data_IF_529495829190
#
_entry.id   IF_529495829190
#
_cell.length_a   1.000
_cell.length_b   1.000
_cell.length_c   1.000
_cell.angle_alpha   90.00
_cell.angle_beta   90.00
_cell.angle_gamma   90.00
#
_symmetry.space_group_name_H-M   'P 1'
#
loop_
_entity.id
_entity.type
_entity.pdbx_description
1 polymer ?
#
# COMPACT_ATOMS: atom_id res chain seq x y z
N UNK A 1 -20.38 -5.99 -34.39
CA UNK A 1 -21.53 -5.89 -33.43
C UNK A 1 -22.31 -4.95 -33.18
N UNK A 2 -23.48 -4.96 -32.99
CA UNK A 2 -24.86 -3.71 -32.69
C UNK A 2 -24.37 -4.34 -30.78
N UNK A 3 -24.19 -3.45 -30.01
CA UNK A 3 -24.79 -3.20 -28.09
C UNK A 3 -25.87 -2.07 -28.58
N UNK A 4 -26.36 -2.47 -27.85
CA UNK A 4 -27.87 -1.83 -27.41
C UNK A 4 -27.42 -2.01 -26.05
N UNK A 5 -28.05 -1.04 -25.00
CA UNK A 5 -28.67 -1.06 -23.64
C UNK A 5 -29.60 0.05 -23.40
N UNK A 6 -30.41 -0.90 -22.56
CA UNK A 6 -31.68 0.28 -22.31
C UNK A 6 -31.67 0.70 -20.72
N UNK A 7 -31.07 1.90 -20.77
CA UNK A 7 -31.26 2.27 -19.42
C UNK A 7 -32.66 2.90 -19.17
N UNK A 8 -33.48 2.55 -18.01
CA UNK A 8 -34.45 3.50 -17.60
C UNK A 8 -34.37 4.48 -16.94
N UNK A 9 -35.49 4.79 -16.38
CA UNK A 9 -35.86 6.88 -15.97
C UNK A 9 -35.31 6.35 -14.51
N UNK A 10 -34.62 7.09 -14.11
CA UNK A 10 -34.76 7.01 -12.46
C UNK A 10 -36.46 7.60 -11.80
N UNK A 11 -36.82 6.92 -10.53
CA UNK A 11 -37.48 7.40 -9.85
C UNK A 11 -37.22 8.66 -9.00
N UNK A 12 -37.95 9.78 -9.40
CA UNK A 12 -38.10 10.86 -8.76
C UNK A 12 -38.83 11.72 -7.61
N UNK A 13 -39.71 10.83 -7.75
CA UNK A 13 -41.14 10.78 -6.36
C UNK A 13 -40.53 11.58 -5.09
N UNK A 14 -38.89 11.14 -5.11
CA UNK A 14 -38.46 12.19 -3.53
C UNK A 14 -37.63 13.45 -4.23
N UNK A 15 -38.03 13.83 -5.28
CA UNK A 15 -36.90 15.20 -5.47
C UNK A 15 -37.34 16.33 -4.67
N UNK A 16 -36.19 16.97 -4.37
CA UNK A 16 -36.30 18.24 -3.36
C UNK A 16 -37.65 19.51 -4.53
N UNK A 17 -38.30 19.70 -3.62
CA UNK A 17 -39.67 20.90 -4.16
C UNK A 17 -38.41 22.11 -4.93
N UNK A 18 -38.77 22.50 -5.88
CA UNK A 18 -38.11 23.46 -6.50
C UNK A 18 -35.96 23.24 -7.17
N UNK A 19 -35.94 21.92 -7.03
CA UNK A 19 -34.64 21.85 -7.75
C UNK A 19 -34.77 21.37 -9.37
N UNK A 20 -33.39 21.19 -10.04
CA UNK A 20 -33.52 20.64 -11.44
C UNK A 20 -33.29 19.46 -10.75
N UNK A 21 -33.57 18.25 -11.99
CA UNK A 21 -32.61 16.95 -11.83
C UNK A 21 -31.72 17.07 -12.96
N UNK A 22 -29.88 16.24 -12.71
CA UNK A 22 -29.11 16.18 -14.14
C UNK A 22 -29.05 14.91 -14.24
N UNK A 23 -29.42 13.82 -15.24
CA UNK A 23 -29.03 13.04 -15.53
C UNK A 23 -27.96 12.95 -16.88
N UNK A 24 -26.72 12.42 -16.14
CA UNK A 24 -25.33 12.61 -17.64
C UNK A 24 -25.35 10.79 -18.11
N UNK A 25 -25.19 10.77 -19.39
CA UNK A 25 -24.46 9.35 -20.07
C UNK A 25 -23.58 10.05 -20.66
N UNK A 26 -22.79 8.79 -20.42
CA UNK A 26 -21.18 8.72 -20.95
C UNK A 26 -20.94 7.22 -21.62
N UNK A 27 -20.73 7.13 -22.91
CA UNK A 27 -20.33 5.95 -23.85
C UNK A 27 -18.95 5.88 -24.26
N UNK A 28 -17.86 4.60 -23.21
CA UNK A 28 -16.83 4.69 -23.21
C UNK A 28 -15.98 3.20 -23.96
N UNK A 29 -15.01 3.48 -24.98
CA UNK A 29 -14.72 2.20 -25.95
C UNK A 29 -14.09 1.50 -24.93
N UNK A 30 -12.86 1.64 -24.11
CA UNK A 30 -12.17 0.70 -23.50
C UNK A 30 -12.94 0.79 -21.59
N UNK A 31 -13.23 0.28 -21.02
CA UNK A 31 -14.41 -0.03 -19.69
C UNK A 31 -13.36 0.52 -18.70
N UNK A 32 -12.46 -0.54 -18.89
CA UNK A 32 -11.12 -1.04 -17.67
C UNK A 32 -9.94 0.17 -17.84
N UNK A 33 -9.52 0.24 -18.37
CA UNK A 33 -8.54 1.16 -18.51
C UNK A 33 -8.49 2.93 -18.25
N UNK A 34 -9.79 3.31 -18.56
CA UNK A 34 -10.61 4.68 -18.80
C UNK A 34 -11.62 4.60 -16.91
N UNK A 35 -11.84 3.58 -16.58
CA UNK A 35 -12.73 3.63 -15.27
C UNK A 35 -11.48 3.73 -14.04
N UNK A 36 -10.31 3.00 -14.61
CA UNK A 36 -9.19 2.95 -13.72
C UNK A 36 -8.76 4.71 -13.55
N UNK A 37 -8.72 5.04 -14.84
CA UNK A 37 -7.89 6.39 -14.76
C UNK A 37 -8.75 7.61 -14.64
N UNK A 38 -10.41 7.24 -14.70
CA UNK A 38 -11.46 8.69 -14.07
C UNK A 38 -11.29 7.90 -12.60
N UNK A 39 -11.11 6.96 -12.12
CA UNK A 39 -11.48 6.69 -10.64
C UNK A 39 -10.55 7.58 -10.28
N UNK A 40 -9.54 7.15 -10.92
CA UNK A 40 -7.97 8.21 -10.30
C UNK A 40 -7.54 9.18 -11.32
N UNK A 41 -8.44 10.30 -11.02
CA UNK A 41 -8.42 11.45 -12.01
C UNK A 41 -7.63 12.44 -10.36
N UNK A 42 -6.52 12.69 -11.03
CA UNK A 42 -5.21 14.12 -10.06
C UNK A 42 -6.76 14.72 -9.23
N UNK A 43 -7.64 15.51 -9.95
CA UNK A 43 -8.69 16.46 -9.33
C UNK A 43 -9.09 15.84 -7.73
N UNK A 44 -9.58 14.61 -7.89
CA UNK A 44 -10.03 13.78 -6.98
C UNK A 44 -9.70 13.36 -6.30
N UNK A 45 -7.54 13.41 -6.41
CA UNK A 45 -6.51 13.10 -5.29
C UNK A 45 -6.47 13.72 -4.29
N UNK A 46 -6.90 15.07 -4.94
CA UNK A 46 -6.20 16.38 -3.84
C UNK A 46 -6.79 16.18 -2.13
N UNK A 47 -8.11 15.70 -1.70
CA UNK A 47 -7.96 15.08 -0.33
C UNK A 47 -7.06 13.82 0.12
N UNK A 48 -6.48 13.29 -0.61
CA UNK A 48 -5.30 12.60 0.26
C UNK A 48 -4.08 13.11 0.60
N UNK A 49 -3.84 14.91 -0.05
CA UNK A 49 -2.63 15.66 0.55
C UNK A 49 -3.31 16.18 1.35
N UNK A 50 -2.68 15.09 2.71
CA UNK A 50 -3.32 15.41 4.73
C UNK A 50 -1.95 15.63 5.13
N UNK A 51 -1.97 16.41 6.18
CA UNK A 51 -0.96 16.76 7.03
C UNK A 51 -1.01 15.66 8.39
N UNK A 52 -0.19 14.88 8.23
CA UNK A 52 0.36 13.33 8.90
C UNK A 52 0.37 14.33 10.30
N UNK A 53 0.26 13.28 11.34
CA UNK A 53 0.37 13.61 12.70
C UNK A 53 0.33 12.38 13.48
N UNK A 54 -0.46 12.66 14.99
CA UNK A 54 0.18 11.54 15.69
C UNK A 54 0.56 10.48 16.32
N UNK A 55 0.49 9.35 16.80
CA UNK A 55 1.83 8.14 17.21
C UNK A 55 2.21 7.80 15.48
N UNK A 56 3.18 6.27 16.16
CA UNK A 56 3.27 6.02 14.97
C UNK A 56 3.05 5.29 13.60
N UNK A 57 1.82 5.08 13.84
CA UNK A 57 0.52 4.61 13.05
C UNK A 57 -0.36 5.64 12.59
N UNK A 58 -0.88 6.62 13.37
CA UNK A 58 -1.88 7.99 13.01
C UNK A 58 -1.03 8.29 11.52
N UNK A 59 0.39 8.57 11.97
CA UNK A 59 1.44 9.16 10.93
C UNK A 59 1.65 8.87 9.52
N UNK A 60 1.61 7.33 9.95
CA UNK A 60 1.29 6.46 8.47
C UNK A 60 0.24 6.68 8.28
N UNK A 61 -0.87 6.97 8.80
CA UNK A 61 -2.52 6.84 7.69
C UNK A 61 -2.72 8.08 6.93
N UNK A 62 -2.00 9.20 7.56
CA UNK A 62 -1.60 10.51 6.90
C UNK A 62 -0.62 10.27 5.85
N UNK A 63 0.83 10.20 5.84
CA UNK A 63 1.78 10.05 5.14
C UNK A 63 1.56 9.53 3.98
N UNK A 64 0.99 8.03 3.89
CA UNK A 64 0.77 7.35 3.04
C UNK A 64 0.10 7.55 1.58
N UNK A 65 -1.26 7.95 1.82
CA UNK A 65 -2.03 8.78 1.11
C UNK A 65 -1.19 9.56 0.23
N UNK A 66 -0.77 10.47 0.82
CA UNK A 66 -0.24 11.74 0.30
C UNK A 66 0.94 11.22 -0.63
N UNK A 67 2.02 10.21 -0.16
CA UNK A 67 3.28 9.66 -0.78
C UNK A 67 2.66 9.08 -2.36
N UNK A 68 1.49 8.48 -2.09
CA UNK A 68 0.78 7.46 -3.09
C UNK A 68 0.47 8.64 -4.28
N UNK A 69 -0.35 9.54 -3.84
CA UNK A 69 -1.35 10.83 -4.95
C UNK A 69 0.00 11.42 -5.32
N UNK A 70 1.34 11.45 -4.59
CA UNK A 70 2.23 12.54 -5.55
C UNK A 70 3.13 11.64 -6.05
N UNK A 71 3.54 10.36 -6.17
CA UNK A 71 3.86 9.46 -7.03
C UNK A 71 2.51 9.22 -8.20
N UNK A 72 1.55 9.16 -8.04
CA UNK A 72 0.38 8.93 -9.26
C UNK A 72 0.74 10.49 -10.48
N UNK A 73 0.75 10.95 -9.44
CA UNK A 73 0.57 13.01 -10.06
C UNK A 73 2.14 13.01 -10.71
N UNK A 74 3.17 12.24 -9.84
CA UNK A 74 4.64 12.64 -10.80
C UNK A 74 4.38 12.03 -11.72
N UNK A 75 4.34 10.45 -11.74
CA UNK A 75 4.07 9.23 -12.90
C UNK A 75 3.33 9.72 -13.74
N UNK A 76 2.18 10.07 -13.90
CA UNK A 76 0.96 10.61 -14.87
C UNK A 76 1.04 12.48 -15.80
N UNK A 77 2.36 12.75 -14.96
CA UNK A 77 1.98 14.48 -15.12
C UNK A 77 1.14 15.11 -15.36
N UNK A 78 0.27 14.70 -14.25
CA UNK A 78 -0.99 15.27 -13.96
C UNK A 78 -1.27 16.55 -12.92
N UNK A 79 -0.03 17.26 -12.29
CA UNK A 79 -0.13 18.22 -11.51
C UNK A 79 -0.82 19.33 -11.82
N UNK A 80 -1.46 19.80 -12.93
CA UNK A 80 -1.76 21.08 -13.68
C UNK A 80 -3.10 20.45 -13.11
N UNK A 81 -3.86 19.64 -13.17
CA UNK A 81 -5.49 19.37 -13.16
C UNK A 81 -5.67 19.38 -11.85
N UNK A 82 -4.76 19.40 -11.04
CA UNK A 82 -4.96 19.98 -9.66
C UNK A 82 -4.33 20.91 -9.16
N UNK A 83 -2.98 21.82 -9.12
CA UNK A 83 -2.73 23.45 -9.26
C UNK A 83 -1.42 23.20 -9.54
N UNK A 84 -0.55 23.74 -9.29
CA UNK A 84 0.67 24.00 -9.81
C UNK A 84 1.79 24.17 -8.74
N UNK A 85 1.09 24.69 -7.50
CA UNK A 85 1.84 24.90 -6.04
C UNK A 85 1.09 23.25 -5.50
N UNK A 86 0.73 22.83 -5.61
CA UNK A 86 0.33 21.66 -5.01
C UNK A 86 1.44 20.48 -4.67
N UNK A 87 2.33 20.30 -5.57
CA UNK A 87 3.42 19.50 -5.78
C UNK A 87 4.61 19.74 -4.43
N UNK A 88 4.89 20.89 -4.43
CA UNK A 88 5.91 21.69 -2.82
C UNK A 88 5.26 21.86 -1.78
N UNK A 89 3.58 21.87 -1.50
CA UNK A 89 3.13 21.24 -0.54
C UNK A 89 3.14 19.94 -0.26
N UNK A 90 2.85 18.49 -1.23
CA UNK A 90 3.02 17.67 -1.31
C UNK A 90 4.17 16.88 -0.67
N UNK A 91 4.87 17.77 -1.00
CA UNK A 91 6.84 17.11 -1.01
C UNK A 91 7.08 17.95 0.73
N UNK A 92 6.47 18.93 1.17
CA UNK A 92 6.81 19.50 2.09
C UNK A 92 6.27 18.59 3.62
N UNK A 93 4.93 18.34 2.92
CA UNK A 93 4.03 17.26 4.25
C UNK A 93 4.51 15.87 4.54
N UNK A 94 5.34 15.28 2.69
CA UNK A 94 5.76 14.45 3.10
C UNK A 94 7.19 14.00 3.98
N UNK A 95 8.03 15.28 3.35
CA UNK A 95 8.99 15.74 4.19
C UNK A 95 8.78 15.97 6.28
N UNK A 96 7.70 16.43 6.38
CA UNK A 96 7.23 16.44 7.83
C UNK A 96 6.83 14.99 8.38
N UNK A 97 6.08 14.24 7.54
CA UNK A 97 6.01 12.82 7.62
C UNK A 97 6.80 11.81 8.22
N UNK A 98 8.00 12.32 7.33
CA UNK A 98 8.93 11.31 7.92
C UNK A 98 9.83 11.32 8.81
N UNK A 99 9.80 12.97 9.19
CA UNK A 99 10.56 13.46 10.43
C UNK A 99 10.31 13.05 11.43
N UNK A 100 8.37 13.31 11.66
CA UNK A 100 7.65 12.76 12.51
C UNK A 100 7.76 11.33 12.50
N UNK A 101 7.74 10.61 11.74
CA UNK A 101 7.89 8.90 11.70
C UNK A 101 9.36 8.33 12.27
N UNK A 102 10.60 9.43 12.66
CA UNK A 102 11.90 8.84 12.48
C UNK A 102 11.88 9.18 14.50
N UNK A 103 10.84 9.89 14.71
CA UNK A 103 10.74 9.62 16.25
C UNK A 103 10.16 8.68 17.23
N UNK A 104 9.46 7.41 15.95
CA UNK A 104 9.07 6.71 16.55
C UNK A 104 9.86 5.34 15.87
N UNK A 105 10.80 5.69 15.26
CA UNK A 105 12.05 4.57 14.91
C UNK A 105 12.85 4.27 16.19
N UNK A 106 13.17 2.60 16.46
CA UNK A 106 14.01 2.56 17.70
C UNK A 106 15.45 1.96 17.31
N UNK A 107 16.67 1.82 18.23
CA UNK A 107 17.56 1.71 17.87
C UNK A 107 17.74 0.80 16.92
N UNK A 108 16.85 -0.52 17.22
CA UNK A 108 17.16 -1.63 16.04
C UNK A 108 16.74 -1.33 14.93
N UNK A 109 16.62 -0.23 14.54
CA UNK A 109 15.55 0.37 13.08
C UNK A 109 14.19 -0.23 13.07
N UNK A 110 13.80 -0.60 14.05
CA UNK A 110 11.91 -1.40 14.14
C UNK A 110 10.89 0.34 14.16
N UNK A 111 10.10 -0.02 14.10
CA UNK A 111 8.95 1.06 14.32
C UNK A 111 7.75 0.11 15.26
N UNK A 112 7.31 1.03 16.59
CA UNK A 112 6.05 0.83 16.83
C UNK A 112 5.09 2.01 17.16
N UNK A 113 3.98 2.29 17.49
CA UNK A 113 2.75 3.27 17.45
C UNK A 113 3.42 4.05 18.28
N UNK A 114 3.77 3.28 19.70
CA UNK A 114 4.67 4.53 20.66
C UNK A 114 6.12 3.18 20.81
N UNK A 115 7.30 4.57 21.41
CA UNK A 115 8.20 3.88 21.50
C UNK A 115 8.29 3.35 23.01
N UNK A 116 7.80 3.20 24.00
CA UNK A 116 7.45 2.41 24.89
C UNK A 116 6.55 1.14 24.73
N UNK A 117 6.41 0.76 23.29
CA UNK A 117 5.35 -0.22 23.15
C UNK A 117 6.71 -1.51 22.17
N UNK A 118 6.73 -2.87 22.60
CA UNK A 118 7.96 -3.64 21.10
C UNK A 118 7.11 -3.34 20.44
N UNK A 119 7.95 -3.60 19.16
CA UNK A 119 7.51 -3.32 17.81
C UNK A 119 7.07 -4.13 17.07
N UNK A 120 6.00 -3.22 16.15
CA UNK A 120 5.26 -4.68 15.00
C UNK A 120 5.78 -4.70 13.97
N UNK A 121 5.99 -6.02 13.44
CA UNK A 121 6.96 -6.46 12.40
C UNK A 121 5.71 -6.17 11.39
N UNK A 122 4.49 -5.68 11.11
CA UNK A 122 3.34 -5.23 10.15
C UNK A 122 3.62 -3.81 10.05
N UNK A 123 3.87 -2.86 11.29
CA UNK A 123 3.81 -1.07 10.94
C UNK A 123 5.90 -1.12 10.65
N UNK A 124 6.54 -1.81 11.05
CA UNK A 124 7.93 -1.77 10.37
C UNK A 124 8.25 -1.82 9.13
N UNK A 125 7.24 -3.29 8.54
CA UNK A 125 6.92 -3.72 7.06
C UNK A 125 6.78 -2.10 6.40
N UNK A 126 5.32 -2.01 7.09
CA UNK A 126 4.78 -1.07 5.82
C UNK A 126 5.19 0.36 6.19
N UNK A 127 5.89 1.19 6.99
CA UNK A 127 7.15 2.23 7.31
C UNK A 127 8.35 2.07 5.77
N UNK A 128 8.57 0.30 5.69
CA UNK A 128 9.88 0.57 5.09
C UNK A 128 9.30 0.29 3.55
N UNK A 129 7.78 0.13 3.24
CA UNK A 129 7.72 -0.14 1.69
C UNK A 129 7.69 1.54 1.57
N UNK A 130 6.68 2.51 2.85
CA UNK A 130 6.13 3.42 2.09
C UNK A 130 7.50 4.70 1.78
N UNK A 131 8.26 4.24 2.95
CA UNK A 131 9.94 4.89 2.87
C UNK A 131 10.89 4.61 1.88
N UNK A 132 10.55 3.53 1.10
CA UNK A 132 11.11 3.22 -0.32
C UNK A 132 10.42 3.71 -1.33
N UNK A 133 8.95 3.53 -1.78
CA UNK A 133 8.19 4.41 -2.43
C UNK A 133 8.94 6.51 -2.40
N UNK A 134 8.74 6.59 -1.30
CA UNK A 134 8.91 7.87 -1.28
C UNK A 134 10.27 8.30 -1.64
N UNK A 135 10.90 7.57 -1.35
CA UNK A 135 13.17 7.46 -1.60
C UNK A 135 13.08 8.82 -3.10
N UNK A 136 11.97 8.43 -3.57
CA UNK A 136 12.20 8.93 -5.34
C UNK A 136 11.33 10.60 -5.16
N UNK A 137 10.97 10.97 -3.85
CA UNK A 137 10.41 11.99 -4.02
C UNK A 137 11.22 13.06 -3.24
N UNK A 138 11.79 12.70 -1.87
CA UNK A 138 12.49 13.26 -0.65
C UNK A 138 13.55 12.60 -0.20
N UNK A 139 14.41 13.28 0.57
CA UNK A 139 15.78 12.11 0.57
C UNK A 139 15.62 12.07 1.87
N UNK A 140 15.40 10.53 2.05
CA UNK A 140 15.66 9.34 3.00
C UNK A 140 17.12 8.74 3.09
N UNK A 141 17.01 8.59 4.08
CA UNK A 141 18.60 8.14 4.31
C UNK A 141 17.89 6.26 3.89
N UNK A 142 18.98 5.73 2.95
CA UNK A 142 18.79 4.41 2.82
C UNK A 142 19.17 3.90 4.09
N UNK A 143 19.83 3.91 5.39
CA UNK A 143 19.51 2.60 6.35
C UNK A 143 18.91 3.12 6.92
N UNK A 144 17.63 3.95 7.19
CA UNK A 144 16.39 4.18 7.65
C UNK A 144 15.20 3.14 6.97
N UNK A 145 15.63 2.45 5.66
CA UNK A 145 15.10 2.08 5.08
C UNK A 145 15.34 0.21 5.26
N UNK A 146 16.74 -0.42 5.16
CA UNK A 146 17.68 -0.80 4.63
C UNK A 146 18.09 -1.45 6.26
N UNK A 147 18.03 -1.05 7.33
CA UNK A 147 17.83 -1.30 8.52
C UNK A 147 16.54 -1.81 9.26
N UNK A 148 15.24 -0.81 8.66
CA UNK A 148 14.17 -1.81 8.68
C UNK A 148 13.93 -3.31 8.10
N UNK A 149 14.42 -2.85 6.84
CA UNK A 149 14.27 -4.74 6.20
C UNK A 149 15.59 -5.64 6.49
N UNK A 150 16.56 -5.37 7.83
CA UNK A 150 17.35 -6.12 7.85
C UNK A 150 16.67 -6.85 9.20
N UNK A 151 16.18 -5.85 10.04
CA UNK A 151 15.49 -6.33 11.30
C UNK A 151 14.04 -7.06 11.67
N UNK A 152 13.58 -6.65 9.96
CA UNK A 152 12.83 -8.09 9.71
C UNK A 152 13.10 -9.54 9.33
N UNK A 153 14.01 -9.33 8.64
CA UNK A 153 14.98 -10.41 7.76
C UNK A 153 15.33 -11.52 9.17
N UNK A 154 15.81 -10.80 10.16
CA UNK A 154 16.46 -11.56 10.73
C UNK A 154 15.97 -11.65 12.05
N UNK A 155 15.18 -11.03 12.88
CA UNK A 155 14.43 -10.76 13.60
C UNK A 155 12.74 -11.49 13.87
N UNK A 156 12.38 -11.39 12.85
CA UNK A 156 10.77 -11.99 12.50
C UNK A 156 10.47 -13.34 11.42
N UNK A 157 11.80 -13.09 10.50
CA UNK A 157 11.62 -14.77 9.63
C UNK A 157 11.87 -15.64 10.01
N UNK A 158 10.73 -16.57 9.98
CA UNK A 158 10.96 -18.23 10.60
C UNK A 158 12.05 -19.24 9.55
N UNK A 159 12.64 -20.11 10.06
CA UNK A 159 12.76 -20.73 8.93
C UNK A 159 12.47 -21.35 7.77
N UNK A 160 10.95 -21.71 8.01
CA UNK A 160 10.13 -21.95 6.70
C UNK A 160 9.61 -20.95 5.90
N UNK A 161 10.62 -19.45 6.49
CA UNK A 161 10.00 -18.12 4.99
C UNK A 161 8.50 -17.35 5.69
N UNK A 162 7.89 -17.87 6.93
CA UNK A 162 7.00 -17.52 7.67
C UNK A 162 7.29 -16.09 8.36
N UNK A 163 7.04 -14.78 8.15
CA UNK A 163 7.37 -13.55 9.03
C UNK A 163 5.68 -13.97 10.57
N UNK A 164 6.16 -13.57 11.49
CA UNK A 164 5.62 -13.39 12.81
C UNK A 164 5.26 -12.08 13.01
N UNK A 165 4.21 -11.61 13.58
CA UNK A 165 3.45 -10.62 14.65
C UNK A 165 3.86 -11.10 15.95
N UNK A 166 4.45 -10.14 16.64
CA UNK A 166 5.07 -9.94 18.16
C UNK A 166 4.09 -9.25 19.01
N UNK A 167 3.71 -8.47 18.11
CA UNK A 167 3.43 -7.03 18.93
C UNK A 167 1.99 -5.75 17.58
N UNK A 168 1.03 -6.76 17.32
CA UNK A 168 -0.20 -5.75 15.98
C UNK A 168 -0.39 -4.24 16.94
N UNK A 169 -0.76 -3.90 15.60
CA UNK A 169 -0.60 -2.61 15.00
C UNK A 169 -2.30 -2.04 16.78
N UNK A 170 -1.92 -0.95 16.83
CA UNK A 170 -3.61 -0.18 18.01
C UNK A 170 -4.56 -0.08 16.24
N UNK A 171 -4.16 0.28 15.21
CA UNK A 171 -5.31 1.10 14.53
C UNK A 171 -5.53 -0.50 13.45
N UNK A 172 -6.69 -1.08 13.63
CA UNK A 172 -6.65 -2.16 13.11
C UNK A 172 -7.61 -2.02 11.50
N UNK A 173 -7.93 -0.82 11.33
CA UNK A 173 -8.11 -0.38 9.79
C UNK A 173 -7.21 -0.12 9.12
N UNK A 174 -5.47 -0.22 9.79
CA UNK A 174 -4.59 -0.10 8.77
C UNK A 174 -4.39 -1.73 8.31
N UNK A 175 -4.54 -2.28 8.79
CA UNK A 175 -4.20 -3.72 8.36
C UNK A 175 -4.89 -4.63 7.11
N UNK A 176 -6.04 -4.14 7.15
CA UNK A 176 -6.89 -4.43 5.81
C UNK A 176 -7.62 -6.08 6.60
N UNK A 177 -8.10 -6.51 5.51
CA UNK A 177 -8.47 -8.03 5.55
C UNK A 177 -7.19 -8.95 6.51
N UNK A 178 -6.43 -8.58 7.15
CA UNK A 178 -5.95 -8.87 8.17
C UNK A 178 -6.43 -10.11 9.22
N UNK A 179 -7.23 -9.61 9.29
CA UNK A 179 -8.16 -10.15 10.56
C UNK A 179 -8.98 -11.40 10.02
N UNK A 180 -8.78 -12.64 10.41
CA UNK A 180 -9.73 -13.57 10.19
C UNK A 180 -8.82 -14.85 9.84
N UNK A 181 -9.06 -16.21 9.38
CA UNK A 181 -8.60 -16.66 8.74
C UNK A 181 -7.43 -16.30 8.22
N UNK A 182 -6.12 -17.07 8.47
CA UNK A 182 -4.93 -16.83 7.61
C UNK A 182 -3.96 -15.38 7.46
N UNK A 183 -3.92 -15.37 9.02
CA UNK A 183 -3.30 -13.91 9.52
C UNK A 183 -1.80 -14.11 9.05
N UNK A 184 -1.08 -15.32 8.89
CA UNK A 184 0.21 -15.99 8.60
C UNK A 184 0.57 -15.52 7.01
N UNK A 185 -0.14 -16.13 6.44
CA UNK A 185 0.10 -15.84 5.07
C UNK A 185 -0.48 -14.77 4.53
N UNK A 186 -1.25 -14.25 5.10
CA UNK A 186 -1.79 -12.01 5.26
C UNK A 186 0.08 -11.63 5.30
N UNK A 187 0.05 -11.85 6.51
CA UNK A 187 1.28 -10.87 6.68
C UNK A 187 2.73 -10.99 5.89
N UNK A 188 3.05 -12.42 5.93
CA UNK A 188 4.18 -12.96 4.96
C UNK A 188 3.73 -12.29 3.80
N UNK A 189 2.72 -12.13 3.20
CA UNK A 189 2.65 -11.74 1.53
C UNK A 189 3.16 -10.33 1.65
N UNK A 190 2.01 -9.30 2.79
CA UNK A 190 2.46 -7.69 3.04
C UNK A 190 3.68 -7.62 3.04
N UNK A 191 4.66 -8.33 4.29
CA UNK A 191 6.11 -8.16 4.54
C UNK A 191 6.96 -8.31 3.26
N UNK A 192 6.54 -9.62 2.26
CA UNK A 192 7.71 -9.67 1.34
C UNK A 192 7.14 -8.99 0.19
N UNK A 193 6.05 -7.98 -0.05
CA UNK A 193 5.76 -6.40 -0.72
C UNK A 193 6.55 -5.39 -0.41
N UNK A 194 7.36 -5.35 0.64
CA UNK A 194 7.84 -4.29 1.29
C UNK A 194 9.17 -4.81 1.14
N UNK A 195 9.40 -5.74 1.18
CA UNK A 195 10.98 -6.57 0.99
C UNK A 195 10.96 -6.47 -0.46
N UNK A 196 10.53 -6.33 -1.58
CA UNK A 196 10.33 -6.39 -3.12
C UNK A 196 9.90 -4.90 -3.82
N UNK A 197 9.48 -4.36 -2.65
CA UNK A 197 9.15 -2.35 -3.10
C UNK A 197 11.11 -1.86 -2.51
N UNK A 198 11.47 -2.54 -1.19
CA UNK A 198 13.01 -1.97 -1.72
C UNK A 198 14.06 -2.69 -1.55
N UNK A 199 13.76 -3.37 -2.41
CA UNK A 199 14.98 -4.75 -2.85
C UNK A 199 16.24 -3.37 -4.12
N UNK A 200 15.78 -2.71 -4.60
CA UNK A 200 16.69 -1.75 -5.21
C UNK A 200 17.60 -1.23 -4.63
N UNK A 201 16.70 -0.45 -3.45
CA UNK A 201 17.62 0.44 -2.49
C UNK A 201 18.73 -0.35 -1.56
N UNK A 202 18.34 -2.02 -1.09
CA UNK A 202 18.77 -2.55 0.11
C UNK A 202 19.78 -3.60 -0.56
N UNK A 203 19.35 -3.95 -1.88
CA UNK A 203 20.54 -5.34 -2.00
C UNK A 203 22.08 -5.38 -2.13
N UNK A 204 22.42 -4.14 -2.11
CA UNK A 204 24.04 -3.80 -1.76
C UNK A 204 24.21 -3.96 -0.39
N UNK A 205 22.96 -3.54 0.78
CA UNK A 205 23.25 -3.42 2.33
C UNK A 205 22.67 -4.33 2.87
N UNK A 206 21.97 -5.85 2.44
CA UNK A 206 21.53 -6.47 3.19
C UNK A 206 21.88 -7.91 2.20
N UNK A 207 22.33 -8.37 2.60
CA UNK A 207 23.25 -9.86 1.76
C UNK A 207 22.48 -11.07 1.97
N UNK A 208 21.47 -10.72 2.77
CA UNK A 208 20.31 -12.27 3.02
C UNK A 208 18.55 -12.01 2.74
N UNK A 209 18.33 -10.58 1.93
CA UNK A 209 17.50 -10.20 1.20
C UNK A 209 16.71 -11.12 0.31
N UNK A 210 17.53 -11.40 -0.66
CA UNK A 210 17.69 -12.26 -1.76
C UNK A 210 16.70 -13.32 -1.58
N UNK A 211 17.66 -14.04 -0.44
CA UNK A 211 17.59 -15.36 0.73
C UNK A 211 16.02 -15.50 1.12
N UNK A 212 15.95 -14.34 1.84
CA UNK A 212 14.49 -13.77 2.26
C UNK A 212 13.61 -13.71 1.40
N UNK A 213 13.39 -13.38 0.69
CA UNK A 213 12.27 -12.92 -0.27
C UNK A 213 12.12 -14.42 -1.02
N UNK A 214 13.08 -15.21 -1.07
CA UNK A 214 13.42 -16.39 -1.90
C UNK A 214 11.98 -17.17 -0.83
N UNK A 215 12.60 -17.48 0.40
CA UNK A 215 11.86 -18.42 1.28
C UNK A 215 10.38 -17.64 1.38
N UNK A 216 9.84 -16.78 1.61
CA UNK A 216 8.50 -16.35 1.70
C UNK A 216 7.73 -16.04 0.69
N UNK A 217 8.51 -15.81 -1.06
CA UNK A 217 7.64 -16.80 -1.83
C UNK A 217 7.45 -18.25 -2.06
N UNK A 218 8.62 -19.01 -1.71
CA UNK A 218 8.35 -20.23 -1.59
C UNK A 218 7.19 -21.21 -0.44
N UNK A 219 7.19 -20.07 0.68
CA UNK A 219 5.94 -20.28 1.60
C UNK A 219 4.69 -20.32 1.21
N UNK A 220 4.67 -19.10 0.42
CA UNK A 220 3.37 -18.34 -0.02
C UNK A 220 3.16 -18.84 -1.59
N UNK A 221 3.58 -19.76 -2.39
CA UNK A 221 3.36 -20.59 -3.33
C UNK A 221 2.73 -21.59 -2.76
N UNK A 222 3.21 -22.52 -1.68
CA UNK A 222 2.88 -23.66 -1.16
C UNK A 222 1.06 -23.52 -0.37
N UNK A 223 1.27 -22.37 0.06
CA UNK A 223 -0.27 -22.26 0.62
C UNK A 223 -1.16 -21.71 -0.08
N UNK A 224 -0.97 -21.11 -1.74
CA UNK A 224 -1.84 -20.19 -2.35
C UNK A 224 -2.75 -21.35 -3.43
N UNK A 225 -2.47 -22.53 -3.02
CA UNK A 225 -4.41 -22.82 -3.51
C UNK A 225 -5.27 -23.56 -2.64
N UNK A 226 -4.41 -23.31 -1.46
CA UNK A 226 -5.58 -23.37 -0.14
C UNK A 226 -6.19 -22.47 0.66
N UNK A 227 -5.87 -21.17 -0.13
CA UNK A 227 -6.32 -19.91 0.38
C UNK A 227 -8.11 -20.08 -0.28
N UNK A 228 -8.56 -19.28 0.63
CA UNK A 228 -10.31 -19.28 0.50
C UNK A 228 -10.73 -18.07 0.88
N UNK A 229 -9.91 -16.80 1.43
CA UNK A 229 -10.56 -15.41 1.49
C UNK A 229 -10.23 -15.04 -0.04
N UNK A 230 -10.94 -13.72 -0.29
CA UNK A 230 -10.44 -13.33 -1.83
C UNK A 230 -9.48 -12.54 -1.14
N UNK A 231 -9.40 -11.69 0.14
CA UNK A 231 -8.25 -10.22 0.23
C UNK A 231 -7.16 -11.31 0.57
N UNK A 232 -6.98 -12.76 1.13
CA UNK A 232 -5.39 -13.32 1.39
C UNK A 232 -5.27 -13.66 -0.16
N UNK A 233 -5.66 -14.25 -1.15
CA UNK A 233 -5.83 -14.80 -2.38
C UNK A 233 -5.21 -13.34 -3.22
N UNK A 234 -5.75 -12.23 -3.54
CA UNK A 234 -5.52 -11.39 -3.82
C UNK A 234 -3.97 -10.88 -3.52
N UNK A 235 -3.56 -10.42 -2.05
CA UNK A 235 -2.40 -10.05 -1.69
C UNK A 235 -1.27 -11.14 -2.15
N UNK A 236 -1.65 -12.19 -1.96
CA UNK A 236 -0.76 -13.23 -1.95
C UNK A 236 -0.51 -13.14 -3.34
N UNK A 237 -1.33 -13.58 -4.73
CA UNK A 237 -0.94 -13.11 -5.70
C UNK A 237 -0.18 -11.63 -6.59
N UNK A 238 -0.53 -10.92 -5.74
CA UNK A 238 0.34 -9.53 -6.04
C UNK A 238 1.57 -9.81 -5.26
N UNK A 239 2.04 -10.41 -4.42
CA UNK A 239 3.38 -10.85 -3.46
C UNK A 239 4.01 -11.95 -4.41
N UNK A 240 3.30 -12.49 -5.01
CA UNK A 240 3.75 -13.91 -6.14
C UNK A 240 4.09 -13.23 -7.11
N UNK A 241 3.20 -12.65 -7.84
CA UNK A 241 3.42 -11.81 -9.19
C UNK A 241 4.87 -11.27 -9.14
N UNK A 242 5.24 -10.25 -8.20
CA UNK A 242 5.83 -9.38 -8.04
C UNK A 242 7.72 -10.14 -8.18
N UNK A 243 7.24 -11.45 -7.50
CA UNK A 243 8.32 -12.27 -7.59
C UNK A 243 8.85 -13.13 -9.08
N UNK A 244 7.67 -13.16 -9.70
CA UNK A 244 7.68 -13.85 -10.82
C UNK A 244 7.14 -15.01 -10.49
N UNK A 245 6.78 -15.64 -9.29
CA UNK A 245 6.31 -17.07 -8.85
C UNK A 245 4.66 -17.54 -8.85
N UNK A 246 4.16 -16.45 -9.82
CA UNK A 246 2.06 -16.82 -9.80
C UNK A 246 2.38 -17.58 -10.88
N UNK A 247 2.37 -18.55 -10.45
CA UNK A 247 1.95 -20.00 -11.82
C UNK A 247 1.15 -20.03 -12.29
N UNK A 248 -0.51 -19.52 -11.90
CA UNK A 248 -1.61 -19.37 -12.39
C UNK A 248 -2.68 -18.28 -11.38
N UNK A 249 -3.52 -17.45 -12.55
CA UNK A 249 -4.09 -16.87 -11.72
C UNK A 249 -5.91 -17.23 -11.21
N UNK A 250 -5.90 -18.88 -11.47
CA UNK A 250 -6.94 -19.52 -11.34
C UNK A 250 -7.67 -19.45 -10.43
N UNK A 251 -7.06 -19.01 -8.97
CA UNK A 251 -7.34 -18.70 -7.79
C UNK A 251 -7.82 -17.39 -7.32
N UNK A 252 -6.96 -16.69 -8.29
CA UNK A 252 -7.49 -14.84 -8.01
C UNK A 252 -8.73 -15.10 -8.71
N UNK A 253 -9.37 -15.94 -9.86
CA UNK A 253 -10.20 -15.97 -10.57
C UNK A 253 -11.33 -16.10 -9.96
N UNK A 254 -11.45 -16.76 -9.03
CA UNK A 254 -12.28 -17.51 -8.10
C UNK A 254 -13.23 -17.12 -7.23
#
# INVERSE_FOLDING_TARGET
>A
GVQEEKVSAANLSDIVPNTESETKVSIQGNPVAIIVEKAIDGANLKHLIVTPAGCGEQNMIGMTPTVIATHYLDSTAQWETVSIDRRAEAIALIKKGYTQQLAFRKADNSYAAFNNRPSSTWLTAYVAKVFAMAIKLVDIEPEVVCGAIKWLILEKQKPDGIFQEDAPVIHKEMVGGYQGAEPEVSLTAFVLIALQEAREICKDRVNSLDGSIAKAAEYLSRQYQSLARPYTVALTSYALALTGKLNSEKVLMK
#
